data_IF_098313369460
#
_entry.id   IF_098313369460
#
_cell.length_a   1.000
_cell.length_b   1.000
_cell.length_c   1.000
_cell.angle_alpha   90.00
_cell.angle_beta   90.00
_cell.angle_gamma   90.00
#
_symmetry.space_group_name_H-M   'P 1'
#
loop_
_entity.id
_entity.type
_entity.pdbx_description
1 polymer ?
#
# COMPACT_ATOMS: atom_id res chain seq x y z
N UNK A 1 -8.70 7.11 29.13
CA UNK A 1 -9.24 6.31 28.06
C UNK A 1 -9.23 4.60 28.78
N UNK A 2 -10.33 3.90 27.58
CA UNK A 2 -10.07 2.11 28.12
C UNK A 2 -9.58 1.81 26.63
N UNK A 3 -8.15 1.54 27.24
CA UNK A 3 -7.30 0.52 25.66
C UNK A 3 -8.22 -0.45 26.01
N UNK A 4 -8.39 -0.56 24.42
CA UNK A 4 -9.77 -1.59 23.85
C UNK A 4 -8.70 -2.96 24.00
N UNK A 5 -9.53 -4.20 24.30
CA UNK A 5 -8.30 -5.24 24.43
C UNK A 5 -8.21 -5.91 22.78
N UNK A 6 -7.32 -5.96 22.75
CA UNK A 6 -6.09 -6.31 21.28
C UNK A 6 -7.90 -7.57 20.21
N UNK A 7 -8.70 -7.62 21.06
CA UNK A 7 -9.30 -8.91 20.52
C UNK A 7 -10.63 -8.35 19.88
N UNK A 8 -10.58 -6.82 20.02
CA UNK A 8 -11.82 -6.07 20.06
C UNK A 8 -11.66 -4.72 18.84
N UNK A 9 -10.48 -5.10 18.51
CA UNK A 9 -10.08 -3.96 17.76
C UNK A 9 -9.66 -4.18 16.09
N UNK A 10 -9.57 -3.13 15.36
CA UNK A 10 -9.19 -3.72 14.05
C UNK A 10 -7.96 -3.20 13.53
N UNK A 11 -7.52 -3.81 12.29
CA UNK A 11 -5.67 -3.78 12.31
C UNK A 11 -6.18 -2.69 10.66
N UNK A 12 -6.01 -1.50 10.65
CA UNK A 12 -5.59 -0.84 9.18
C UNK A 12 -4.93 -1.60 8.48
N UNK A 13 -5.00 -1.80 7.24
CA UNK A 13 -3.64 -2.04 6.31
C UNK A 13 -3.67 -1.41 5.56
N UNK A 14 -4.18 -0.12 5.62
CA UNK A 14 -4.18 1.20 4.71
C UNK A 14 -4.59 2.39 5.51
N UNK A 15 -3.32 3.23 5.71
CA UNK A 15 -3.21 4.52 5.75
C UNK A 15 -2.05 5.41 5.19
N UNK A 16 -2.35 6.26 5.48
CA UNK A 16 -0.83 7.28 5.17
C UNK A 16 -0.30 8.12 6.55
N UNK A 17 0.78 8.82 6.25
CA UNK A 17 1.46 9.50 7.15
C UNK A 17 2.16 10.96 6.29
N UNK A 18 1.99 11.99 6.80
CA UNK A 18 2.41 13.33 6.67
C UNK A 18 4.13 12.87 6.92
N UNK A 19 4.93 13.04 5.99
CA UNK A 19 6.43 13.02 6.92
C UNK A 19 6.38 14.16 7.17
N UNK A 20 6.97 13.86 8.87
CA UNK A 20 7.71 15.23 9.36
C UNK A 20 8.74 16.46 8.79
N UNK A 21 8.61 17.78 8.64
CA UNK A 21 9.75 17.75 7.83
C UNK A 21 11.40 17.46 8.11
N UNK A 22 11.63 17.13 9.37
CA UNK A 22 13.07 16.32 9.77
C UNK A 22 13.64 15.37 9.12
N UNK A 23 12.37 14.43 8.70
CA UNK A 23 12.70 12.69 8.21
C UNK A 23 14.35 12.68 7.46
N UNK A 24 14.26 13.48 6.18
CA UNK A 24 15.19 13.91 5.40
C UNK A 24 16.71 14.52 6.28
N UNK A 25 15.97 15.86 6.47
CA UNK A 25 17.18 17.21 6.88
C UNK A 25 18.24 16.54 8.44
N UNK A 26 17.67 15.36 8.66
CA UNK A 26 18.30 15.69 10.19
C UNK A 26 19.03 14.43 9.96
N UNK A 27 18.97 13.48 8.32
CA UNK A 27 19.59 12.04 8.53
C UNK A 27 20.81 12.71 7.47
N UNK A 28 20.70 13.77 6.78
CA UNK A 28 21.25 14.16 5.63
C UNK A 28 22.64 14.88 5.96
N UNK A 29 23.93 14.28 5.28
CA UNK A 29 25.18 15.16 5.94
C UNK A 29 24.61 17.20 5.40
N UNK A 30 25.52 17.60 6.38
CA UNK A 30 25.60 19.07 6.26
C UNK A 30 25.71 19.81 4.83
N UNK A 31 26.36 19.00 4.01
CA UNK A 31 26.60 19.87 2.20
C UNK A 31 25.13 19.44 1.96
N UNK A 32 24.39 18.72 2.01
CA UNK A 32 23.18 18.42 1.34
C UNK A 32 21.81 18.26 2.15
N UNK A 33 21.91 19.20 2.99
CA UNK A 33 20.45 19.73 3.69
C UNK A 33 19.51 20.09 2.67
N UNK A 34 19.90 21.50 1.69
CA UNK A 34 18.97 21.43 0.65
C UNK A 34 18.86 20.69 -0.27
N UNK A 35 19.33 19.85 -0.31
CA UNK A 35 19.26 19.16 -1.71
C UNK A 35 18.40 17.94 -1.53
N UNK A 36 18.27 17.38 -0.41
CA UNK A 36 17.08 16.53 0.19
C UNK A 36 15.77 16.51 0.68
N UNK A 37 14.57 16.26 0.17
CA UNK A 37 13.42 16.82 0.71
C UNK A 37 13.18 17.69 1.84
N UNK A 38 13.28 19.23 1.64
CA UNK A 38 12.50 19.99 3.02
C UNK A 38 11.72 20.75 2.68
N UNK A 39 10.97 21.42 3.87
CA UNK A 39 10.13 21.92 4.24
C UNK A 39 10.59 23.22 3.88
N UNK A 40 9.65 24.30 3.00
CA UNK A 40 9.70 26.03 2.90
C UNK A 40 8.49 26.79 3.28
N UNK A 41 8.42 27.77 3.79
CA UNK A 41 6.98 28.35 3.80
C UNK A 41 7.19 29.25 2.57
N UNK A 42 6.16 29.35 1.53
CA UNK A 42 5.85 30.15 0.24
C UNK A 42 4.43 30.39 0.40
N UNK A 43 4.27 31.99 1.06
CA UNK A 43 2.58 32.88 0.50
C UNK A 43 1.90 31.57 2.01
N UNK A 44 2.59 31.89 3.09
CA UNK A 44 2.04 31.19 4.18
C UNK A 44 1.51 29.37 4.15
N UNK A 45 2.31 28.70 3.02
CA UNK A 45 1.83 27.89 2.82
C UNK A 45 3.39 26.88 3.06
N UNK A 46 3.06 25.43 3.98
CA UNK A 46 4.19 24.69 4.10
C UNK A 46 4.61 23.99 2.59
N UNK A 47 5.52 24.12 2.49
CA UNK A 47 5.57 23.59 0.29
C UNK A 47 7.20 22.92 0.70
N UNK A 48 7.25 21.55 -0.22
CA UNK A 48 7.77 20.70 0.21
C UNK A 48 8.97 21.30 -1.25
N UNK A 49 10.60 21.40 -0.71
CA UNK A 49 11.46 21.08 -2.02
C UNK A 49 12.30 20.05 -2.11
N UNK A 50 12.25 19.29 -3.14
CA UNK A 50 13.71 18.18 -3.73
C UNK A 50 13.86 18.59 -4.99
N UNK A 51 15.49 18.74 -5.16
CA UNK A 51 15.77 19.13 -6.41
C UNK A 51 15.32 20.51 -6.81
N UNK A 52 14.51 20.44 -8.33
CA UNK A 52 14.00 21.20 -8.94
C UNK A 52 12.19 21.53 -8.61
N UNK A 53 11.91 20.14 -8.02
CA UNK A 53 11.03 19.82 -7.35
C UNK A 53 9.89 21.06 -6.85
N UNK A 54 8.39 21.45 -6.85
CA UNK A 54 7.86 21.62 -5.43
C UNK A 54 6.97 20.64 -5.23
N UNK A 55 6.28 20.61 -3.90
CA UNK A 55 5.24 19.36 -3.59
C UNK A 55 4.75 20.20 -2.36
N UNK A 56 3.41 20.35 -2.89
CA UNK A 56 2.38 20.32 -1.61
C UNK A 56 1.48 19.85 -1.66
N UNK A 57 1.36 20.08 -0.35
CA UNK A 57 0.20 19.20 0.69
C UNK A 57 -1.33 19.31 0.02
N UNK A 58 -2.32 19.02 -0.60
CA UNK A 58 -3.61 19.04 -1.00
C UNK A 58 -4.27 18.99 0.72
N UNK A 59 -4.90 19.48 0.74
CA UNK A 59 -6.11 19.39 2.22
C UNK A 59 -6.74 18.35 2.12
N UNK A 60 -7.15 17.70 0.75
CA UNK A 60 -7.49 15.75 1.11
C UNK A 60 -6.64 15.46 1.53
N UNK A 61 -5.34 15.01 1.79
CA UNK A 61 -4.24 14.85 2.33
C UNK A 61 -4.62 14.40 3.74
N UNK A 62 -5.51 14.92 4.44
CA UNK A 62 -5.46 15.41 5.62
C UNK A 62 -6.78 16.19 6.10
N UNK A 63 -7.68 15.73 6.02
CA UNK A 63 -9.09 15.76 6.82
C UNK A 63 -9.52 15.12 7.62
N UNK A 64 -8.87 13.77 8.25
CA UNK A 64 -9.41 13.28 9.13
C UNK A 64 -9.67 13.85 10.33
N UNK A 65 -11.02 13.95 11.40
CA UNK A 65 -11.33 14.55 12.33
C UNK A 65 -11.69 15.75 11.73
N UNK A 66 -12.34 16.37 10.90
CA UNK A 66 -12.86 17.61 10.37
C UNK A 66 -14.08 17.42 10.47
N UNK A 67 -15.14 18.39 10.45
CA UNK A 67 -16.34 18.44 10.33
C UNK A 67 -16.17 18.58 8.66
N UNK A 68 -17.52 17.66 7.57
CA UNK A 68 -17.82 17.74 6.46
C UNK A 68 -17.98 19.15 5.55
N UNK A 69 -18.13 19.95 6.62
CA UNK A 69 -18.70 21.50 6.41
C UNK A 69 -17.32 22.43 6.36
N UNK A 70 -16.12 21.42 6.82
CA UNK A 70 -14.80 22.80 7.14
C UNK A 70 -13.95 21.82 6.42
N UNK A 71 -14.29 21.22 5.29
CA UNK A 71 -13.44 20.99 4.03
C UNK A 71 -13.36 21.48 3.13
N UNK A 72 -12.26 22.39 2.97
CA UNK A 72 -12.05 23.37 1.96
C UNK A 72 -10.81 22.90 1.16
N UNK A 73 -11.29 23.04 -0.24
CA UNK A 73 -10.30 22.49 -0.88
C UNK A 73 -9.21 23.60 -1.35
N UNK A 74 -7.94 23.00 -0.87
CA UNK A 74 -6.64 24.21 -0.62
C UNK A 74 -5.37 23.40 -0.45
N UNK A 75 -4.84 24.05 0.13
CA UNK A 75 -3.09 23.74 0.37
C UNK A 75 -3.09 24.18 1.39
N UNK A 76 -2.46 22.78 2.32
CA UNK A 76 -2.41 22.81 3.69
C UNK A 76 -1.10 23.42 4.41
N UNK A 77 -0.57 23.90 5.64
CA UNK A 77 0.63 23.98 6.08
C UNK A 77 0.23 22.72 7.63
N UNK A 78 1.71 22.69 7.68
CA UNK A 78 2.16 21.79 9.08
C UNK A 78 1.33 22.43 10.51
N UNK A 79 0.86 23.60 10.48
CA UNK A 79 0.23 24.23 11.44
C UNK A 79 -1.04 24.27 11.39
N UNK A 80 -1.74 24.15 10.28
CA UNK A 80 -3.28 23.74 10.39
C UNK A 80 -3.49 22.12 10.26
N UNK A 81 -2.64 21.08 10.50
CA UNK A 81 -2.93 20.26 10.49
C UNK A 81 -3.03 19.16 12.40
N UNK A 82 -3.38 18.41 12.10
CA UNK A 82 -3.82 17.48 13.33
C UNK A 82 -2.19 16.84 13.67
N UNK A 83 -1.36 17.23 15.05
CA UNK A 83 -0.51 16.17 15.19
C UNK A 83 -0.17 15.36 14.83
N UNK A 84 -2.04 14.26 15.06
CA UNK A 84 -1.83 12.39 14.60
C UNK A 84 -1.44 12.79 12.92
N UNK A 85 -1.27 13.58 12.45
CA UNK A 85 -0.63 13.24 10.88
C UNK A 85 0.54 12.84 11.19
N UNK A 86 1.30 13.41 11.43
CA UNK A 86 2.89 12.89 11.42
C UNK A 86 3.45 13.00 12.69
N UNK A 87 2.79 12.90 13.44
CA UNK A 87 3.66 12.39 15.00
C UNK A 87 3.03 11.41 15.70
N UNK A 88 4.11 9.99 15.87
CA UNK A 88 3.44 8.62 16.18
C UNK A 88 2.70 8.19 17.40
N UNK A 89 3.07 9.36 18.52
CA UNK A 89 2.32 9.36 19.98
C UNK A 89 1.20 10.03 19.90
N UNK A 90 0.74 10.72 18.78
CA UNK A 90 -0.53 11.77 18.80
C UNK A 90 -1.42 10.72 17.70
N UNK A 91 -0.69 9.98 16.39
CA UNK A 91 -1.37 9.16 16.03
C UNK A 91 -2.11 8.01 17.01
N UNK A 92 -1.09 7.36 17.76
CA UNK A 92 -1.60 6.26 18.96
C UNK A 92 -3.27 6.90 19.14
N UNK A 93 -3.32 8.35 19.93
CA UNK A 93 -3.90 8.56 20.82
C UNK A 93 -5.96 8.79 19.56
N UNK A 94 -5.38 9.14 18.43
CA UNK A 94 -6.43 8.87 17.08
C UNK A 94 -6.77 7.58 16.81
N UNK A 95 -5.88 6.72 16.85
CA UNK A 95 -5.62 4.86 16.82
C UNK A 95 -6.79 4.48 17.87
N UNK A 96 -6.34 4.88 19.18
CA UNK A 96 -6.96 4.72 20.12
C UNK A 96 -8.85 5.28 20.09
N UNK A 97 -9.24 6.05 19.42
CA UNK A 97 -10.36 6.98 19.61
C UNK A 97 -11.14 5.84 18.49
N UNK A 98 -10.43 5.58 17.64
CA UNK A 98 -11.02 5.25 16.35
C UNK A 98 -11.41 3.27 16.56
N UNK A 99 -10.78 2.67 17.54
CA UNK A 99 -10.56 1.21 17.76
C UNK A 99 -10.10 1.07 16.44
N UNK A 100 -8.83 1.12 16.40
CA UNK A 100 -7.50 0.47 15.46
C UNK A 100 -6.42 -0.11 16.58
N UNK A 101 -6.36 -1.20 16.16
CA UNK A 101 -4.91 -1.37 17.38
C UNK A 101 -3.66 -1.70 17.10
N UNK A 102 -3.52 -1.61 14.83
CA UNK A 102 -2.30 -1.10 14.79
C UNK A 102 -2.67 -0.89 12.92
N UNK A 103 -1.36 -0.34 12.80
CA UNK A 103 -1.56 0.20 11.06
C UNK A 103 -0.53 0.53 10.49
N UNK A 104 -0.62 0.30 9.12
CA UNK A 104 0.21 0.24 7.97
C UNK A 104 0.29 1.44 7.24
N UNK A 105 1.22 2.35 7.35
CA UNK A 105 0.89 3.90 6.66
C UNK A 105 2.27 3.93 5.24
N UNK A 106 1.07 4.31 4.22
CA UNK A 106 1.93 4.88 3.13
C UNK A 106 1.80 5.98 3.15
N UNK A 107 3.43 6.59 2.41
CA UNK A 107 4.37 7.68 2.41
C UNK A 107 3.27 8.90 1.60
N UNK A 108 3.70 9.80 1.97
CA UNK A 108 2.44 11.19 1.26
C UNK A 108 4.10 11.58 0.19
N UNK A 109 5.38 12.02 0.71
CA UNK A 109 6.17 13.02 0.35
C UNK A 109 6.76 12.05 -1.25
N UNK A 110 7.12 11.20 -0.78
CA UNK A 110 8.13 10.00 -0.96
C UNK A 110 6.84 9.19 -2.40
N UNK A 111 5.61 9.68 -2.33
CA UNK A 111 4.71 8.74 -2.86
C UNK A 111 4.16 7.47 -2.88
N UNK A 112 3.51 6.39 -2.86
CA UNK A 112 3.18 5.14 -2.63
C UNK A 112 4.26 4.24 -2.33
N UNK A 113 5.49 4.28 -3.84
CA UNK A 113 6.75 3.68 -3.64
C UNK A 113 7.84 4.10 -3.90
N UNK A 114 7.63 5.21 -3.65
CA UNK A 114 9.33 6.01 -3.89
C UNK A 114 8.78 6.66 -5.62
N UNK A 115 7.84 7.02 -5.74
CA UNK A 115 7.88 7.95 -7.42
C UNK A 115 8.84 9.01 -7.75
N UNK A 116 8.73 9.63 -6.20
CA UNK A 116 9.14 11.01 -6.41
C UNK A 116 11.04 11.02 -6.08
N UNK A 117 11.54 10.06 -5.67
CA UNK A 117 12.83 9.39 -6.23
C UNK A 117 13.15 8.83 -7.49
N UNK A 118 12.06 7.87 -7.86
CA UNK A 118 12.42 7.59 -8.91
C UNK A 118 12.46 8.75 -10.12
N UNK A 119 11.81 9.77 -9.81
CA UNK A 119 12.16 11.10 -11.01
C UNK A 119 13.57 11.71 -10.78
N UNK A 120 14.04 11.55 -9.71
CA UNK A 120 15.68 12.25 -9.25
C UNK A 120 16.41 12.44 -10.49
N UNK A 121 17.03 13.32 -10.99
CA UNK A 121 18.12 12.97 -11.60
C UNK A 121 19.35 12.40 -10.86
N UNK A 122 19.99 13.15 -9.51
CA UNK A 122 20.62 12.60 -9.05
C UNK A 122 20.39 11.21 -8.04
N UNK A 123 20.80 10.36 -8.31
CA UNK A 123 20.72 8.92 -8.52
C UNK A 123 21.41 8.17 -6.52
N UNK A 124 22.29 8.78 -6.46
CA UNK A 124 23.03 8.74 -5.55
C UNK A 124 22.60 9.40 -4.34
N UNK A 125 22.06 10.24 -4.00
CA UNK A 125 20.89 11.30 -3.44
C UNK A 125 19.70 10.25 -3.28
N UNK A 126 19.12 10.50 -4.45
CA UNK A 126 18.10 9.90 -4.26
C UNK A 126 18.07 8.25 -3.61
N UNK A 127 18.65 7.34 -3.46
CA UNK A 127 19.35 6.54 -2.57
C UNK A 127 19.43 6.63 -1.48
N UNK A 128 20.22 7.70 -0.76
CA UNK A 128 20.01 7.82 0.57
C UNK A 128 19.19 8.84 1.41
N UNK A 129 18.24 9.27 0.09
CA UNK A 129 16.71 9.60 0.59
C UNK A 129 15.68 8.66 0.81
N UNK A 130 16.02 7.34 0.27
CA UNK A 130 14.93 5.67 0.10
C UNK A 130 15.45 5.62 1.53
N UNK A 131 16.63 5.51 2.05
CA UNK A 131 17.41 5.01 3.21
C UNK A 131 17.11 5.93 3.95
N UNK A 132 17.14 6.96 4.28
CA UNK A 132 16.32 7.99 5.52
C UNK A 132 14.90 7.71 5.28
N UNK A 133 14.02 7.96 4.75
CA UNK A 133 12.80 7.48 4.99
C UNK A 133 12.80 5.66 5.57
N UNK A 134 13.62 5.00 5.38
CA UNK A 134 13.00 3.89 5.39
C UNK A 134 13.29 3.42 7.01
N UNK A 135 14.42 4.52 7.52
CA UNK A 135 15.52 4.29 8.92
C UNK A 135 14.47 4.88 9.69
N UNK A 136 13.62 6.22 9.16
CA UNK A 136 12.86 7.20 10.28
C UNK A 136 11.22 6.35 10.41
N UNK A 137 11.15 5.29 9.03
CA UNK A 137 10.13 4.48 9.04
C UNK A 137 9.76 3.41 10.44
N UNK A 138 10.95 2.89 10.49
CA UNK A 138 11.67 2.11 11.12
C UNK A 138 11.96 2.11 12.71
N UNK A 139 12.54 3.58 12.52
CA UNK A 139 12.92 3.41 14.13
C UNK A 139 12.31 4.58 14.71
N UNK A 140 11.66 5.20 14.10
CA UNK A 140 10.89 6.48 15.04
C UNK A 140 9.63 6.48 14.75
N UNK A 141 8.96 6.28 13.74
CA UNK A 141 7.45 6.13 12.95
C UNK A 141 7.13 5.04 13.50
N UNK A 142 7.70 3.56 13.75
CA UNK A 142 7.40 2.19 14.03
C UNK A 142 7.98 2.03 15.36
N UNK A 143 8.95 2.73 15.88
CA UNK A 143 9.89 2.63 17.17
C UNK A 143 8.84 3.22 18.31
N UNK A 144 8.58 4.53 17.53
CA UNK A 144 7.97 5.51 18.79
C UNK A 144 6.63 5.21 19.55
N UNK A 145 6.26 4.14 18.63
CA UNK A 145 4.75 2.91 19.27
C UNK A 145 5.09 1.34 19.11
N UNK A 146 5.76 0.85 19.81
CA UNK A 146 6.33 -0.04 19.35
C UNK A 146 4.51 -1.19 19.19
N UNK A 147 4.32 -2.03 18.38
CA UNK A 147 3.48 -2.95 17.78
C UNK A 147 2.09 -2.45 17.35
N UNK A 148 2.39 -0.85 17.33
CA UNK A 148 1.20 -0.12 16.84
C UNK A 148 1.03 0.26 15.42
N UNK A 149 2.29 0.72 14.95
CA UNK A 149 2.79 0.45 13.12
C UNK A 149 3.06 -0.47 12.88
N UNK A 150 2.81 -0.70 11.58
CA UNK A 150 3.68 -1.54 10.42
C UNK A 150 4.07 -1.53 9.88
N UNK A 151 5.92 -1.10 10.27
CA UNK A 151 6.98 -0.38 8.66
C UNK A 151 6.64 -1.15 7.59
N UNK A 152 6.03 -0.05 6.68
CA UNK A 152 6.20 -0.54 5.49
C UNK A 152 7.55 0.88 4.88
N UNK A 153 8.26 -0.15 4.23
CA UNK A 153 9.47 0.64 3.03
C UNK A 153 9.38 0.57 1.48
N UNK A 154 10.12 1.41 1.11
CA UNK A 154 10.54 1.45 -0.18
C UNK A 154 11.25 1.41 -0.62
N UNK A 155 11.38 1.59 -1.84
CA UNK A 155 12.74 0.99 -2.65
C UNK A 155 13.19 1.92 -3.55
N UNK A 156 13.85 1.38 -4.56
CA UNK A 156 14.91 2.64 -5.75
C UNK A 156 14.60 1.46 -6.65
N UNK A 157 13.50 1.99 -6.75
CA UNK A 157 12.63 1.01 -7.98
C UNK A 157 13.36 0.90 -9.69
N UNK A 158 14.52 2.47 -9.42
CA UNK A 158 15.21 2.17 -10.53
C UNK A 158 16.67 1.23 -11.23
N UNK A 159 16.41 0.63 -9.51
CA UNK A 159 17.19 -0.94 -9.82
C UNK A 159 17.16 -1.58 -9.27
N UNK A 160 16.78 -2.81 -9.55
CA UNK A 160 16.18 -4.10 -9.24
C UNK A 160 16.67 -4.54 -7.90
N UNK A 161 18.66 -4.21 -8.07
CA UNK A 161 19.37 -4.71 -7.09
C UNK A 161 19.85 -4.11 -6.27
N UNK A 162 19.80 -3.12 -5.96
CA UNK A 162 19.95 -2.27 -5.32
C UNK A 162 18.40 -1.68 -4.00
N UNK A 163 17.37 -2.16 -4.59
CA UNK A 163 15.77 -2.45 -4.22
C UNK A 163 15.90 -3.73 -3.40
N UNK A 164 16.95 -5.15 -3.93
CA UNK A 164 16.91 -6.32 -2.97
C UNK A 164 17.77 -6.04 -2.06
N UNK A 165 18.83 -5.11 -2.28
CA UNK A 165 19.47 -4.90 -1.13
C UNK A 165 19.13 -4.77 0.48
N UNK A 166 18.45 -2.88 -0.36
CA UNK A 166 17.45 -2.62 0.75
C UNK A 166 16.48 -3.29 1.24
N UNK A 167 15.68 -3.67 0.44
CA UNK A 167 14.58 -5.03 1.54
C UNK A 167 15.40 -6.00 2.54
N UNK A 168 16.61 -6.08 1.95
CA UNK A 168 17.51 -6.85 3.07
C UNK A 168 17.61 -6.45 3.93
N UNK A 169 18.43 -5.27 3.77
CA UNK A 169 18.69 -4.33 5.17
C UNK A 169 17.37 -3.60 6.10
N UNK A 170 16.32 -3.80 5.27
CA UNK A 170 15.51 -3.16 6.23
C UNK A 170 14.66 -4.71 7.42
N UNK A 171 14.69 -5.40 6.08
CA UNK A 171 13.93 -6.88 7.03
C UNK A 171 15.23 -7.19 8.25
N UNK A 172 16.09 -7.25 8.06
CA UNK A 172 16.91 -7.50 8.98
C UNK A 172 16.98 -6.23 10.15
N UNK A 173 16.07 -5.45 9.90
CA UNK A 173 15.78 -3.93 11.24
C UNK A 173 14.50 -3.73 11.84
N UNK A 174 13.33 -5.13 10.83
CA UNK A 174 12.19 -5.02 11.64
C UNK A 174 11.22 -4.52 10.80
N UNK A 175 11.59 -4.22 9.62
CA UNK A 175 10.62 -4.17 8.36
C UNK A 175 9.18 -5.47 8.06
N UNK A 176 7.97 -4.55 8.05
CA UNK A 176 6.94 -5.79 7.65
C UNK A 176 6.50 -5.53 6.19
N UNK A 177 6.89 -4.89 5.77
CA UNK A 177 5.79 -4.81 4.34
C UNK A 177 7.07 -4.39 3.40
N UNK A 178 6.60 -4.35 1.74
CA UNK A 178 7.41 -3.46 0.70
C UNK A 178 6.73 -2.74 -0.07
N UNK A 179 6.30 -1.36 -0.65
CA UNK A 179 5.30 -1.16 -1.07
C UNK A 179 6.05 -0.90 -2.57
N UNK A 180 5.50 -1.84 -3.36
CA UNK A 180 5.94 -1.65 -4.81
C UNK A 180 4.47 -0.96 -5.65
N UNK A 181 4.65 -0.65 -7.27
CA UNK A 181 4.33 -0.31 -8.37
C UNK A 181 2.87 -0.92 -8.66
N UNK A 182 1.38 -0.57 -8.48
CA UNK A 182 0.66 -1.35 -9.19
C UNK A 182 0.57 -1.74 -11.11
N UNK A 183 1.52 -0.78 -11.36
CA UNK A 183 1.55 -1.15 -12.93
C UNK A 183 2.92 -0.20 -12.92
N UNK A 184 4.51 -0.75 -13.09
CA UNK A 184 5.75 -0.30 -13.43
C UNK A 184 6.15 0.08 -14.39
N UNK A 185 5.33 -0.53 -15.62
CA UNK A 185 5.05 0.20 -16.95
C UNK A 185 5.10 1.85 -16.80
N UNK A 186 4.08 1.85 -16.75
CA UNK A 186 3.88 3.36 -16.37
C UNK A 186 4.60 4.35 -15.76
N UNK A 187 5.25 3.82 -15.07
CA UNK A 187 6.38 4.47 -14.56
C UNK A 187 7.64 4.77 -15.42
N UNK A 188 7.32 4.39 -16.59
CA UNK A 188 8.67 3.96 -17.59
C UNK A 188 9.35 3.11 -17.32
N UNK A 189 9.55 2.23 -16.00
CA UNK A 189 10.17 1.03 -15.45
C UNK A 189 10.20 -0.15 -16.36
N UNK A 190 10.64 -1.72 -16.68
CA UNK A 190 10.13 -2.63 -17.16
C UNK A 190 9.05 -3.68 -16.23
N UNK A 191 7.53 -3.59 -17.45
CA UNK A 191 7.01 -4.62 -16.84
C UNK A 191 6.66 -6.13 -16.20
N UNK A 192 6.11 -6.28 -15.59
CA UNK A 192 6.11 -8.27 -14.53
C UNK A 192 6.84 -8.81 -15.63
N UNK A 193 6.34 -8.50 -16.68
CA UNK A 193 6.75 -9.55 -18.03
C UNK A 193 7.59 -9.49 -18.77
N UNK A 194 8.63 -8.26 -18.29
CA UNK A 194 9.89 -8.22 -19.10
C UNK A 194 10.67 -9.52 -18.97
N UNK A 195 11.13 -10.12 -20.19
CA UNK A 195 11.55 -11.53 -20.07
C UNK A 195 13.08 -11.65 -19.93
N UNK A 196 14.18 -10.74 -19.57
CA UNK A 196 15.18 -10.74 -19.03
C UNK A 196 14.72 -10.66 -17.46
N UNK A 197 13.91 -11.02 -16.69
CA UNK A 197 13.36 -10.83 -15.40
C UNK A 197 14.08 -9.74 -14.64
N UNK A 198 13.89 -8.73 -15.26
CA UNK A 198 14.44 -7.26 -14.63
C UNK A 198 13.97 -7.40 -13.22
N UNK A 199 12.57 -7.79 -12.62
CA UNK A 199 12.25 -7.89 -11.20
C UNK A 199 12.83 -8.65 -10.14
N UNK A 200 13.55 -9.78 -11.07
CA UNK A 200 13.61 -10.49 -10.14
C UNK A 200 14.84 -11.14 -9.15
N UNK A 201 15.74 -10.06 -8.96
CA UNK A 201 16.18 -9.76 -7.46
C UNK A 201 15.91 -9.35 -6.97
N UNK A 202 14.75 -8.46 -7.10
CA UNK A 202 13.82 -7.90 -5.65
C UNK A 202 13.01 -8.84 -5.50
N UNK A 203 12.25 -9.37 -6.72
CA UNK A 203 11.29 -10.21 -6.05
C UNK A 203 11.78 -11.78 -5.25
N UNK A 204 12.96 -11.95 -5.62
CA UNK A 204 13.71 -13.09 -5.03
C UNK A 204 14.05 -12.98 -3.70
N UNK A 205 14.72 -12.16 -3.16
CA UNK A 205 14.83 -10.85 -1.82
C UNK A 205 13.42 -10.90 -1.02
N UNK A 206 12.12 -10.72 -1.43
CA UNK A 206 10.96 -10.23 -0.58
C UNK A 206 10.42 -11.79 -0.63
N UNK A 207 10.68 -12.81 -1.93
CA UNK A 207 10.29 -14.12 -1.24
C UNK A 207 10.82 -14.71 -0.61
N UNK A 208 12.40 -14.46 -0.24
CA UNK A 208 13.34 -15.19 0.41
C UNK A 208 13.19 -14.78 1.90
N UNK A 209 12.97 -13.08 2.46
CA UNK A 209 12.61 -12.39 3.57
C UNK A 209 11.14 -12.91 3.76
N UNK A 210 9.65 -13.50 2.97
CA UNK A 210 8.15 -13.13 3.19
C UNK A 210 8.11 -12.00 3.86
N UNK A 211 8.75 -10.86 3.43
CA UNK A 211 8.11 -9.76 3.75
C UNK A 211 6.56 -9.59 2.53
N UNK A 212 5.41 -9.32 2.89
CA UNK A 212 4.27 -8.77 1.84
C UNK A 212 4.65 -7.85 0.65
N UNK A 213 4.21 -7.88 -0.28
CA UNK A 213 4.35 -6.25 -1.32
C UNK A 213 3.03 -5.81 -1.19
N UNK A 214 2.66 -4.42 -0.52
CA UNK A 214 1.38 -3.91 -0.61
C UNK A 214 1.62 -2.71 -1.55
N UNK A 215 0.53 -2.86 -2.53
CA UNK A 215 0.34 -2.08 -3.75
C UNK A 215 -0.68 -1.09 -3.28
N UNK A 216 -1.16 0.12 -3.33
CA UNK A 216 -1.47 0.96 -3.31
C UNK A 216 -2.17 1.48 -4.77
N UNK A 217 -3.65 1.88 -5.15
CA UNK A 217 -3.42 2.81 -6.20
C UNK A 217 -3.32 3.63 -6.45
N UNK A 218 -2.70 4.35 -7.86
CA UNK A 218 -2.24 5.39 -7.78
C UNK A 218 -0.94 5.01 -7.74
N UNK A 219 0.11 4.22 -7.40
CA UNK A 219 1.41 4.02 -7.36
C UNK A 219 1.57 3.83 -8.62
N UNK A 220 0.91 3.47 -9.90
CA UNK A 220 1.65 4.18 -11.18
C UNK A 220 1.96 5.68 -11.91
N UNK A 221 1.49 6.40 -10.76
CA UNK A 221 1.59 7.68 -11.15
C UNK A 221 0.23 8.07 -12.38
N UNK A 222 -0.88 6.92 -12.34
CA UNK A 222 -2.03 7.11 -13.25
C UNK A 222 -3.13 6.90 -12.76
N UNK A 223 -3.61 7.77 -12.47
CA UNK A 223 -5.59 7.92 -11.84
C UNK A 223 -6.83 7.40 -13.18
N UNK A 224 -7.06 6.22 -13.38
CA UNK A 224 -8.40 5.99 -14.82
C UNK A 224 -9.25 7.28 -14.66
N UNK A 225 -9.53 7.71 -16.24
CA UNK A 225 -10.48 8.72 -16.46
C UNK A 225 -10.96 8.06 -17.98
N UNK A 226 -12.11 7.94 -18.04
CA UNK A 226 -12.52 8.00 -19.77
C UNK A 226 -12.57 9.32 -20.80
N UNK A 227 -12.20 10.96 -19.91
CA UNK A 227 -11.69 11.92 -20.90
C UNK A 227 -11.01 12.97 -19.67
N UNK A 228 -10.37 13.33 -20.81
CA UNK A 228 -9.73 14.55 -19.86
C UNK A 228 -10.57 15.62 -18.88
N UNK A 229 -11.88 15.67 -19.59
CA UNK A 229 -12.98 16.71 -19.20
C UNK A 229 -14.26 16.30 -18.46
N UNK A 230 -13.82 14.78 -17.93
CA UNK A 230 -14.80 13.83 -17.36
C UNK A 230 -14.57 14.60 -15.52
N UNK A 231 -15.99 14.64 -15.15
CA UNK A 231 -15.83 14.37 -13.45
C UNK A 231 -15.28 14.25 -12.60
N UNK A 232 -14.53 14.66 -11.77
CA UNK A 232 -13.28 13.79 -10.81
C UNK A 232 -14.01 12.59 -10.67
N UNK A 233 -15.61 12.86 -9.95
CA UNK A 233 -16.16 11.06 -9.20
C UNK A 233 -16.37 9.96 -10.60
N UNK A 234 -15.90 9.95 -11.68
CA UNK A 234 -15.51 8.95 -12.62
C UNK A 234 -14.18 8.62 -12.35
N UNK A 235 -13.48 9.39 -12.35
CA UNK A 235 -12.05 8.93 -11.52
C UNK A 235 -11.90 8.23 -10.09
N UNK A 236 -12.27 8.47 -9.24
CA UNK A 236 -12.65 8.30 -8.24
C UNK A 236 -13.58 6.62 -7.80
N UNK A 237 -14.31 6.85 -8.74
CA UNK A 237 -15.29 5.60 -9.15
C UNK A 237 -14.46 4.59 -9.95
N UNK A 238 -13.51 4.68 -10.87
CA UNK A 238 -12.63 3.59 -11.14
C UNK A 238 -11.28 4.02 -10.85
N UNK A 239 -10.66 4.43 -9.98
CA UNK A 239 -9.39 4.13 -8.85
C UNK A 239 -9.09 2.67 -8.46
N UNK A 240 -10.10 2.18 -8.08
CA UNK A 240 -10.15 0.85 -7.27
C UNK A 240 -9.72 -0.35 -8.90
N UNK A 241 -10.55 -0.22 -9.95
CA UNK A 241 -9.67 -0.56 -11.51
C UNK A 241 -8.09 -0.87 -11.53
N UNK A 242 -7.75 -0.28 -10.94
CA UNK A 242 -6.11 -0.11 -11.44
C UNK A 242 -5.56 -1.46 -10.63
N UNK A 243 -5.95 -1.62 -9.33
CA UNK A 243 -5.63 -2.91 -8.30
C UNK A 243 -6.42 -4.01 -9.40
N UNK A 244 -7.47 -4.58 -9.95
CA UNK A 244 -7.72 -5.38 -10.63
C UNK A 244 -7.07 -5.63 -11.84
N UNK A 245 -6.12 -4.38 -12.67
CA UNK A 245 -5.36 -4.53 -13.43
C UNK A 245 -4.16 -5.19 -12.76
N UNK A 246 -3.13 -4.48 -11.54
CA UNK A 246 -2.68 -5.26 -11.29
C UNK A 246 -2.42 -6.75 -10.97
N UNK A 247 -4.02 -7.19 -10.43
CA UNK A 247 -4.13 -8.68 -9.82
C UNK A 247 -3.84 -9.54 -11.31
N UNK A 248 -4.46 -8.78 -12.31
CA UNK A 248 -4.42 -9.38 -13.69
C UNK A 248 -3.27 -9.58 -13.65
N UNK A 249 -1.77 -8.53 -14.15
CA UNK A 249 -0.22 -8.39 -14.21
C UNK A 249 0.31 -9.72 -13.64
N UNK A 250 -0.09 -9.66 -12.29
CA UNK A 250 0.63 -10.89 -11.35
C UNK A 250 0.39 -12.12 -11.42
N UNK A 251 -1.06 -12.18 -11.40
CA UNK A 251 -1.82 -13.70 -12.08
C UNK A 251 -0.69 -14.66 -13.40
N UNK A 252 -0.60 -13.46 -14.21
CA UNK A 252 -0.04 -14.15 -15.58
C UNK A 252 1.18 -13.65 -15.42
N UNK A 253 1.82 -13.02 -14.96
CA UNK A 253 3.22 -12.39 -15.23
C UNK A 253 4.39 -13.83 -14.59
N UNK A 254 3.94 -14.90 -14.37
CA UNK A 254 4.34 -16.25 -13.85
C UNK A 254 5.68 -15.93 -12.79
N UNK A 255 5.44 -14.90 -11.87
CA UNK A 255 6.32 -14.56 -10.71
C UNK A 255 5.46 -15.24 -9.43
N UNK A 256 4.05 -15.01 -9.92
CA UNK A 256 3.72 -16.45 -8.64
C UNK A 256 4.18 -17.55 -8.37
N UNK A 257 4.57 -18.39 -9.48
CA UNK A 257 4.57 -19.83 -9.85
C UNK A 257 6.13 -19.41 -9.54
N UNK A 258 6.72 -18.65 -9.47
CA UNK A 258 8.23 -18.76 -9.59
C UNK A 258 8.84 -18.34 -8.05
N UNK A 259 8.09 -17.24 -7.56
CA UNK A 259 8.41 -16.80 -5.95
C UNK A 259 7.03 -17.20 -5.25
N UNK A 260 6.89 -18.13 -4.79
CA UNK A 260 5.57 -19.25 -4.21
C UNK A 260 5.47 -18.26 -2.90
N UNK A 261 6.10 -17.57 -2.57
CA UNK A 261 5.96 -16.96 -0.79
C UNK A 261 5.74 -15.25 -0.65
N UNK A 262 5.70 -15.25 -2.34
CA UNK A 262 5.08 -13.86 -2.59
C UNK A 262 4.00 -13.39 -1.40
N UNK A 263 3.08 -12.51 -1.28
CA UNK A 263 1.71 -11.84 -0.75
C UNK A 263 1.96 -10.86 -1.67
N UNK A 264 0.79 -11.00 -1.74
CA UNK A 264 0.46 -8.84 -2.41
C UNK A 264 -0.75 -8.84 -2.35
N UNK A 265 -0.90 -7.76 -1.52
CA UNK A 265 -1.63 -6.73 -0.59
C UNK A 265 -2.15 -5.45 -1.64
N UNK A 266 -3.38 -5.95 -2.03
CA UNK A 266 -4.09 -4.72 -2.50
C UNK A 266 -4.79 -4.03 -2.12
N UNK A 267 -4.17 -2.86 -1.43
CA UNK A 267 -4.62 -1.58 -0.85
C UNK A 267 -5.65 -0.81 -1.63
N UNK A 268 -6.82 -0.11 -1.35
CA UNK A 268 -7.70 0.36 -1.56
C UNK A 268 -8.59 0.43 -2.80
N UNK A 269 -8.50 -1.19 -3.11
CA UNK A 269 -8.51 -1.67 -4.15
C UNK A 269 -10.32 -2.48 -4.38
N UNK A 270 -11.04 -2.31 -2.98
CA UNK A 270 -12.12 -3.20 -2.87
C UNK A 270 -12.00 -4.14 -3.15
N UNK A 271 -12.82 -5.41 -2.32
CA UNK A 271 -12.69 -6.47 -2.83
C UNK A 271 -14.45 -7.08 -3.68
N UNK A 272 -15.16 -6.79 -4.09
CA UNK A 272 -16.23 -7.03 -4.88
C UNK A 272 -16.01 -7.66 -5.94
N UNK A 273 -14.93 -6.91 -7.14
CA UNK A 273 -13.98 -7.30 -8.48
C UNK A 273 -13.99 -8.81 -8.18
N UNK A 274 -13.12 -9.10 -7.06
CA UNK A 274 -12.31 -10.72 -6.91
C UNK A 274 -13.38 -11.38 -7.29
N UNK A 275 -14.08 -11.88 -7.11
CA UNK A 275 -15.04 -12.98 -7.62
C UNK A 275 -15.21 -12.97 -9.46
N UNK A 276 -15.73 -11.95 -9.75
CA UNK A 276 -15.53 -11.65 -11.09
C UNK A 276 -13.96 -12.32 -12.04
N UNK A 277 -12.86 -11.14 -11.65
CA UNK A 277 -11.67 -11.67 -12.13
C UNK A 277 -11.60 -12.97 -12.11
N UNK A 278 -11.35 -13.65 -10.58
CA UNK A 278 -11.13 -15.29 -10.47
C UNK A 278 -11.86 -16.52 -11.66
N UNK A 279 -13.13 -16.00 -11.49
CA UNK A 279 -14.10 -16.41 -12.40
C UNK A 279 -13.58 -16.50 -14.38
N UNK A 280 -13.41 -15.14 -14.45
CA UNK A 280 -12.69 -14.56 -15.80
C UNK A 280 -11.23 -15.22 -16.09
N UNK A 281 -10.69 -15.27 -15.44
CA UNK A 281 -9.22 -15.44 -15.13
C UNK A 281 -9.48 -16.91 -15.80
N UNK A 282 -9.92 -17.89 -15.09
CA UNK A 282 -10.09 -19.26 -15.20
C UNK A 282 -10.46 -19.76 -16.76
N UNK A 283 -11.93 -19.20 -17.29
CA UNK A 283 -12.42 -18.70 -18.55
C UNK A 283 -11.36 -18.47 -19.60
N UNK A 284 -10.73 -17.20 -19.57
CA UNK A 284 -9.64 -17.05 -20.82
C UNK A 284 -8.72 -18.06 -20.59
N UNK A 285 -7.86 -18.57 -19.44
CA UNK A 285 -7.26 -19.95 -19.42
C UNK A 285 -7.44 -21.15 -20.54
N UNK A 286 -8.63 -21.19 -19.94
CA UNK A 286 -9.80 -22.29 -20.66
C UNK A 286 -9.39 -22.07 -22.00
N UNK A 287 -10.49 -21.22 -22.81
CA UNK A 287 -11.22 -20.76 -23.49
C UNK A 287 -10.11 -20.20 -24.86
N UNK A 288 -9.02 -19.65 -24.27
CA UNK A 288 -7.24 -19.35 -25.06
C UNK A 288 -6.49 -20.37 -25.34
N UNK A 289 -6.09 -21.48 -24.92
CA UNK A 289 -5.61 -22.47 -25.30
C UNK A 289 -5.02 -22.63 -26.10
N UNK A 290 -5.53 -22.06 -27.54
CA UNK A 290 -5.42 -21.94 -28.66
C UNK A 290 -4.45 -21.10 -28.68
N UNK A 291 -4.21 -20.22 -28.07
CA UNK A 291 -3.00 -19.14 -28.34
C UNK A 291 -1.58 -19.81 -28.17
N UNK A 292 -1.91 -21.15 -27.42
CA UNK A 292 -0.63 -21.91 -26.86
C UNK A 292 0.43 -22.30 -28.27
N UNK A 293 -0.47 -22.56 -29.32
CA UNK A 293 -0.09 -23.12 -30.51
C UNK A 293 0.28 -22.13 -31.49
N UNK A 294 -0.26 -21.01 -31.52
CA UNK A 294 0.18 -19.63 -32.63
C UNK A 294 1.78 -19.61 -32.15
N UNK A 295 2.72 -19.46 -33.82
CA UNK A 295 3.84 -18.50 -33.28
C UNK A 295 3.32 -17.23 -32.89
N UNK A 296 4.44 -16.53 -32.30
CA UNK A 296 3.76 -15.19 -31.74
C UNK A 296 3.39 -14.04 -32.97
N UNK A 297 2.82 -14.05 -32.74
CA UNK A 297 1.67 -12.40 -33.65
C UNK A 297 2.56 -11.69 -32.95
N UNK A 298 3.01 -10.92 -34.28
CA UNK A 298 3.50 -9.15 -33.94
C UNK A 298 2.60 -8.41 -34.12
N UNK A 299 1.95 -8.29 -33.03
CA UNK A 299 1.46 -6.97 -32.53
C UNK A 299 1.83 -6.17 -31.88
N UNK A 300 2.36 -5.09 -32.53
CA UNK A 300 3.07 -4.07 -31.80
C UNK A 300 4.38 -4.56 -30.47
N UNK A 301 4.66 -5.51 -31.70
CA UNK A 301 5.93 -5.95 -30.16
C UNK A 301 6.00 -7.02 -28.85
N UNK A 302 4.69 -7.08 -28.93
CA UNK A 302 3.80 -8.14 -28.11
C UNK A 302 4.56 -9.37 -28.14
N UNK A 303 5.50 -10.30 -27.62
CA UNK A 303 5.61 -11.21 -27.84
C UNK A 303 5.12 -12.38 -27.09
N UNK A 304 4.39 -13.69 -27.07
CA UNK A 304 3.54 -14.02 -26.72
C UNK A 304 4.17 -15.13 -26.00
N UNK A 305 5.30 -15.10 -25.68
CA UNK A 305 6.16 -16.33 -24.76
C UNK A 305 5.48 -16.64 -23.55
N UNK A 306 4.78 -15.74 -22.99
CA UNK A 306 4.56 -15.77 -21.81
C UNK A 306 2.94 -16.68 -21.90
N UNK A 307 2.77 -17.93 -22.31
CA UNK A 307 1.50 -18.77 -22.59
C UNK A 307 0.51 -18.68 -21.07
N UNK A 308 0.62 -17.62 -20.31
CA UNK A 308 0.00 -17.31 -19.31
C UNK A 308 0.43 -18.92 -18.30
N UNK A 309 -0.50 -18.95 -16.36
CA UNK A 309 0.17 -19.72 -15.36
C UNK A 309 0.30 -21.32 -15.90
N UNK A 310 1.24 -22.09 -15.18
CA UNK A 310 0.67 -23.79 -15.46
C UNK A 310 0.29 -23.91 -14.87
N UNK A 311 -0.40 -23.60 -13.59
CA UNK A 311 -1.34 -23.82 -12.62
C UNK A 311 -2.63 -22.81 -12.80
N UNK A 312 -3.64 -23.48 -12.02
CA UNK A 312 -5.07 -22.72 -12.15
C UNK A 312 -5.06 -20.96 -11.70
N UNK A 313 -5.34 -20.01 -12.01
CA UNK A 313 -5.26 -18.82 -11.56
C UNK A 313 -6.20 -18.55 -10.44
N UNK A 314 -7.38 -19.04 -10.21
CA UNK A 314 -7.96 -19.48 -8.87
C UNK A 314 -7.12 -19.67 -7.73
N UNK A 315 -5.94 -20.39 -8.00
CA UNK A 315 -5.40 -21.39 -7.12
C UNK A 315 -4.25 -20.18 -6.74
N UNK A 316 -3.53 -19.38 -7.51
CA UNK A 316 -2.33 -18.50 -7.46
C UNK A 316 -3.38 -17.32 -6.73
N UNK A 317 -4.15 -17.29 -7.55
CA UNK A 317 -5.30 -15.91 -6.59
C UNK A 317 -5.34 -16.07 -4.86
N UNK A 318 -5.69 -17.07 -4.72
CA UNK A 318 -5.71 -18.03 -3.24
C UNK A 318 -4.71 -18.02 -2.45
N UNK A 319 -3.40 -18.31 -3.09
CA UNK A 319 -2.08 -18.40 -2.10
C UNK A 319 -1.47 -16.88 -2.02
N UNK A 320 -1.47 -16.06 -2.94
CA UNK A 320 -1.08 -15.18 -3.24
C UNK A 320 -1.38 -13.89 -2.94
N UNK A 321 -2.82 -13.41 -3.27
CA UNK A 321 -3.70 -12.20 -3.75
C UNK A 321 -4.39 -12.09 -2.46
N UNK A 322 -4.09 -11.02 -1.85
CA UNK A 322 -4.97 -10.13 -0.38
C UNK A 322 -5.79 -8.83 -1.55
N UNK A 323 -7.21 -8.91 -0.92
CA UNK A 323 -8.01 -7.48 -1.07
C UNK A 323 -8.16 -7.05 -0.30
N UNK A 324 -7.96 -5.75 0.10
CA UNK A 324 -7.85 -4.62 1.21
C UNK A 324 -9.06 -3.80 0.72
N UNK A 325 -9.87 -3.02 1.76
CA UNK A 325 -11.33 -2.41 1.64
C UNK A 325 -11.46 -1.28 3.04
N UNK A 326 -12.45 -0.54 2.57
CA UNK A 326 -12.62 0.42 3.53
C UNK A 326 -14.31 -0.02 3.83
N UNK A 327 -15.23 0.21 2.76
CA UNK A 327 -16.74 -0.10 2.82
C UNK A 327 -16.72 -0.65 1.70
N UNK A 328 -16.90 -2.12 1.36
CA UNK A 328 -17.80 -3.09 0.07
C UNK A 328 -18.16 -4.14 0.79
N UNK A 329 -19.63 -3.69 0.80
CA UNK A 329 -20.89 -4.40 1.06
C UNK A 329 -20.81 -5.96 -0.14
N UNK A 330 -21.12 -5.31 -1.36
CA UNK A 330 -21.18 -6.50 -2.14
C UNK A 330 -19.99 -7.36 -1.93
N UNK A 331 -18.78 -6.69 -1.61
CA UNK A 331 -17.72 -8.33 -1.65
C UNK A 331 -17.82 -8.65 -0.23
N UNK A 332 -18.36 -8.44 0.89
CA UNK A 332 -18.53 -8.92 1.84
C UNK A 332 -19.94 -9.89 1.62
N UNK A 333 -20.97 -9.62 1.08
CA UNK A 333 -21.93 -10.70 0.78
C UNK A 333 -21.45 -11.91 -0.32
N UNK A 334 -20.05 -12.26 -0.37
CA UNK A 334 -19.49 -12.76 -1.44
C UNK A 334 -18.24 -13.37 -0.94
N UNK A 335 -17.92 -13.03 0.27
CA UNK A 335 -16.71 -14.25 0.62
C UNK A 335 -16.72 -15.34 0.61
N UNK A 336 -17.80 -16.29 0.78
CA UNK A 336 -17.44 -17.66 0.19
C UNK A 336 -17.25 -18.12 -0.90
N UNK A 337 -16.92 -16.79 -2.44
CA UNK A 337 -16.13 -16.75 -3.64
C UNK A 337 -14.75 -16.21 -3.56
N UNK A 338 -14.50 -14.99 -2.39
CA UNK A 338 -13.20 -14.58 -2.53
C UNK A 338 -12.37 -15.25 -1.68
N UNK A 339 -13.04 -15.83 -0.44
CA UNK A 339 -12.17 -16.68 0.80
C UNK A 339 -12.33 -15.25 1.82
N UNK A 340 -12.46 -15.93 3.33
CA UNK A 340 -12.27 -14.45 3.96
C UNK A 340 -11.16 -14.29 4.94
N UNK A 341 -10.15 -15.58 3.91
CA UNK A 341 -8.71 -15.46 4.84
C UNK A 341 -7.97 -14.65 3.80
N UNK A 342 -8.86 -13.80 2.91
CA UNK A 342 -7.97 -13.18 1.49
C UNK A 342 -8.34 -12.03 1.84
N UNK A 343 -9.02 -11.07 2.47
CA UNK A 343 -9.21 -10.20 2.78
C UNK A 343 -8.93 -9.24 3.83
N UNK A 344 -8.88 -7.57 3.91
CA UNK A 344 -8.27 -6.97 5.18
C UNK A 344 -9.14 -5.96 5.00
N UNK A 345 -9.10 -5.42 6.58
CA UNK A 345 -9.92 -4.09 6.17
C UNK A 345 -9.20 -3.07 6.57
N UNK A 346 -8.82 -1.98 5.97
CA UNK A 346 -8.23 -0.59 6.11
C UNK A 346 -9.14 0.72 6.23
N UNK A 347 -8.58 1.97 7.06
CA UNK A 347 -9.17 3.30 7.37
C UNK A 347 -9.03 4.09 7.10
N UNK A 348 -8.29 3.91 6.00
CA UNK A 348 -7.35 5.33 5.43
C UNK A 348 -7.26 6.21 5.64
N UNK A 349 -7.03 6.07 6.86
CA UNK A 349 -6.54 7.75 7.84
C UNK A 349 -5.09 8.09 7.31
N UNK A 350 -5.19 9.82 6.96
CA UNK A 350 -6.02 10.54 7.66
C UNK A 350 -6.65 11.65 6.08
N UNK A 351 -6.86 10.61 4.97
CA UNK A 351 -7.62 10.78 4.10
C UNK A 351 -8.94 11.50 4.59
N UNK A 352 -9.61 11.92 3.54
CA UNK A 352 -11.31 12.65 3.72
C UNK A 352 -12.16 11.60 3.28
N UNK A 353 -11.97 10.71 2.78
CA UNK A 353 -12.70 9.53 2.18
C UNK A 353 -12.62 8.76 3.63
N UNK A 354 -11.65 8.51 4.29
CA UNK A 354 -11.39 7.68 5.38
C UNK A 354 -12.64 7.33 6.98
N UNK A 355 -12.87 6.81 7.12
CA UNK A 355 -13.67 6.17 8.31
C UNK A 355 -13.26 6.88 9.39
N UNK A 356 -12.37 7.68 9.85
CA UNK A 356 -12.20 8.23 11.33
C UNK A 356 -12.86 9.04 11.43
N UNK A 357 -13.31 9.34 12.51
CA UNK A 357 -13.30 8.74 13.69
C UNK A 357 -14.63 7.05 13.74
N UNK A 358 -14.64 6.66 13.12
CA UNK A 358 -15.82 5.43 12.99
C UNK A 358 -15.57 4.48 12.52
N UNK A 359 -14.36 3.98 12.07
CA UNK A 359 -13.75 2.81 11.59
C UNK A 359 -13.89 1.60 12.48
N UNK A 360 -13.98 1.13 13.67
CA UNK A 360 -14.18 0.22 14.43
C UNK A 360 -16.17 -0.23 13.95
N UNK A 361 -16.80 1.16 14.21
CA UNK A 361 -18.02 0.97 14.28
C UNK A 361 -18.41 0.17 12.61
N UNK A 362 -17.92 1.12 11.67
CA UNK A 362 -17.95 0.67 10.61
C UNK A 362 -18.22 -0.31 9.52
N UNK A 363 -16.55 -1.29 10.35
CA UNK A 363 -16.29 -2.50 10.16
C UNK A 363 -17.23 -3.85 10.88
N UNK A 364 -17.92 -3.09 12.48
CA UNK A 364 -18.84 -4.45 12.94
C UNK A 364 -19.74 -4.18 12.08
N UNK A 365 -20.77 -2.78 11.74
CA UNK A 365 -21.70 -2.16 11.12
C UNK A 365 -21.54 -3.64 9.62
N UNK A 366 -20.77 -3.26 9.08
CA UNK A 366 -20.36 -3.90 7.53
C UNK A 366 -20.26 -5.63 7.76
N UNK A 367 -19.49 -6.29 8.86
CA UNK A 367 -19.36 -8.01 9.29
C UNK A 367 -20.70 -8.09 9.79
N UNK A 368 -21.55 -7.30 10.68
CA UNK A 368 -22.44 -8.32 11.78
C UNK A 368 -23.47 -9.13 11.20
N UNK A 369 -23.57 -9.18 9.90
CA UNK A 369 -23.86 -10.96 9.32
C UNK A 369 -22.43 -12.20 9.26
N UNK A 370 -21.60 -11.59 9.43
CA UNK A 370 -20.55 -12.63 8.86
C UNK A 370 -20.30 -13.10 10.11
N UNK A 371 -19.52 -15.01 10.03
CA UNK A 371 -19.58 -15.84 11.18
C UNK A 371 -18.30 -14.75 11.84
N UNK A 372 -17.94 -15.03 13.07
CA UNK A 372 -17.42 -14.44 14.00
C UNK A 372 -16.15 -15.50 14.02
N UNK A 373 -15.65 -16.14 13.33
CA UNK A 373 -14.72 -16.63 13.02
C UNK A 373 -13.81 -16.02 11.78
N UNK A 374 -14.37 -15.62 10.52
CA UNK A 374 -14.19 -14.88 9.81
C UNK A 374 -14.51 -13.67 9.97
N UNK A 375 -15.13 -13.19 10.85
CA UNK A 375 -14.98 -11.73 10.85
C UNK A 375 -13.53 -11.19 11.82
N UNK A 376 -13.31 -11.89 12.79
CA UNK A 376 -11.77 -11.95 13.74
C UNK A 376 -11.04 -12.10 12.14
N UNK A 377 -10.82 -12.77 11.73
CA UNK A 377 -10.26 -13.18 10.44
C UNK A 377 -9.43 -11.74 9.47
N UNK A 378 -10.68 -11.03 9.12
CA UNK A 378 -10.88 -9.92 8.23
C UNK A 378 -10.31 -9.05 9.20
N UNK A 379 -11.10 -8.77 10.16
CA UNK A 379 -10.53 -7.15 11.20
C UNK A 379 -9.03 -7.42 11.31
N UNK A 380 -8.53 -8.66 11.72
CA UNK A 380 -7.35 -8.83 12.12
C UNK A 380 -6.33 -9.69 12.37
N UNK A 381 -7.36 -11.20 12.19
CA UNK A 381 -6.09 -12.33 12.03
C UNK A 381 -5.43 -12.45 10.34
N UNK A 382 -6.15 -11.78 9.56
CA UNK A 382 -5.04 -11.80 8.30
C UNK A 382 -4.13 -10.92 8.11
N UNK A 383 -4.31 -10.18 9.31
CA UNK A 383 -3.57 -9.44 8.62
C UNK A 383 -2.06 -9.04 9.64
N UNK A 384 -2.22 -9.99 10.95
CA UNK A 384 -1.34 -10.93 11.10
C UNK A 384 -0.77 -11.70 11.00
N UNK A 385 -1.28 -12.66 10.47
CA UNK A 385 -0.53 -13.65 9.30
C UNK A 385 0.28 -13.10 8.67
N UNK A 386 -0.18 -12.29 7.78
CA UNK A 386 0.33 -12.07 6.33
C UNK A 386 1.49 -11.16 7.31
N UNK A 387 1.63 -9.63 7.96
CA UNK A 387 2.28 -9.31 8.32
C UNK A 387 3.38 -9.60 9.71
N UNK A 388 3.53 -10.70 9.80
CA UNK A 388 3.88 -11.28 11.18
C UNK A 388 3.70 -10.60 12.39
N UNK A 389 2.41 -10.32 12.93
CA UNK A 389 2.20 -9.25 13.85
C UNK A 389 2.67 -9.85 15.16
N UNK A 390 3.38 -9.75 16.09
CA UNK A 390 3.54 -10.62 17.60
C UNK A 390 1.98 -10.12 18.32
N UNK A 391 1.50 -10.81 19.08
CA UNK A 391 0.39 -10.25 19.92
C UNK A 391 1.06 -9.07 20.99
N UNK A 392 0.27 -7.93 20.97
CA UNK A 392 0.62 -7.23 21.72
C UNK A 392 1.31 -7.14 23.65
N UNK A 393 2.22 -7.03 23.79
CA UNK A 393 2.66 -7.21 25.17
C UNK A 393 1.19 -6.30 26.13
N UNK A 394 1.11 -6.08 25.99
CA UNK A 394 0.02 -5.09 26.91
C UNK A 394 -1.42 -6.25 27.06
N UNK A 395 -1.30 -7.13 25.67
CA UNK A 395 -2.61 -8.21 25.83
C UNK A 395 -2.61 -9.24 27.15
N UNK A 396 -1.03 -9.61 27.09
CA UNK A 396 -0.91 -10.69 27.71
C UNK A 396 -1.44 -10.40 29.37
N UNK A 397 -1.67 -9.04 29.97
CA UNK A 397 -1.59 -8.66 31.31
C UNK A 397 -2.99 -8.79 31.96
N UNK A 398 -3.81 -9.18 31.26
CA UNK A 398 -5.29 -9.37 31.70
C UNK A 398 -5.64 -11.12 31.82
N UNK A 399 -4.75 -11.82 32.14
CA UNK A 399 -5.34 -12.92 32.38
C UNK A 399 -4.74 -13.86 33.30
N UNK A 400 -4.16 -13.05 34.43
CA UNK A 400 -3.83 -13.67 35.73
C UNK A 400 -4.98 -12.86 37.08
#
# INVERSE_FOLDING_TARGET
MVRLAPAEGLISVDDHVIEPPTVWVDRAARADRDRVPHVVEEDGVSVWRYGDKRITLPSLFAQAGRDEADIMPGLMSYSDMRPAYFDAAARTEDMDTDGIVASLCFPTIPRYCGQTFLEAKDRELALECVKAYNDWTIDEWAGGAPGRFIPLIITPLWDPALAAAEVERCAGRGAKAVSFSENPAKLGLPSLHHRAGYWDPLLSTINDTGLPICIHFGSSSMVPTTADDAPIFVSALLSPLNLTYAAADWLFSRKLERFPNLKICLSEGGIGWMPYIIERAEYVVEHMRWARTFEPFDYDNTRYENLGPAVPPSDLFRRHIYGCFIDDRFGVENLDAIGADHVMMESDYPHGDGTFPNSLANAERLLAGVDAGARHQIMQGNARRVFRLEEPQWASSKTS
#
